data_IF_011033934613
#
_entry.id   IF_011033934613
#
_cell.length_a   1.000
_cell.length_b   1.000
_cell.length_c   1.000
_cell.angle_alpha   90.00
_cell.angle_beta   90.00
_cell.angle_gamma   90.00
#
_symmetry.space_group_name_H-M   'P 1'
#
loop_
_entity.id
_entity.type
_entity.pdbx_description
1 polymer ?
#
# COMPACT_ATOMS: atom_id res chain seq x y z
N UNK A 1 2.79 -7.03 -30.27
CA UNK A 1 3.54 -5.89 -30.05
C UNK A 1 3.30 -4.86 -29.23
N UNK A 2 3.53 -4.78 -27.87
CA UNK A 2 3.74 -4.28 -26.89
C UNK A 2 4.21 -2.49 -27.31
N UNK A 3 3.12 -1.35 -26.74
CA UNK A 3 3.60 0.23 -26.78
C UNK A 3 4.97 0.33 -25.73
N UNK A 4 5.75 0.76 -26.49
CA UNK A 4 7.17 0.97 -26.02
C UNK A 4 6.85 2.33 -25.21
N UNK A 5 6.43 2.66 -24.10
CA UNK A 5 6.32 3.64 -23.29
C UNK A 5 7.91 4.69 -23.30
N UNK A 6 7.61 5.48 -24.30
CA UNK A 6 9.08 6.25 -24.21
C UNK A 6 8.93 7.31 -22.98
N UNK A 7 9.92 6.93 -21.68
CA UNK A 7 10.06 7.76 -20.81
C UNK A 7 10.61 9.11 -21.26
N UNK A 8 10.30 9.76 -21.71
CA UNK A 8 10.42 11.24 -21.52
C UNK A 8 10.95 11.62 -20.04
N UNK A 9 12.48 11.53 -20.21
CA UNK A 9 13.19 12.47 -18.88
C UNK A 9 13.74 13.43 -19.23
N UNK A 10 12.23 14.02 -18.50
CA UNK A 10 12.64 15.75 -18.11
C UNK A 10 13.65 15.80 -17.33
N UNK A 11 14.47 16.27 -16.25
CA UNK A 11 15.47 16.79 -15.90
C UNK A 11 14.71 17.52 -14.89
N UNK A 12 13.89 17.39 -14.73
CA UNK A 12 13.32 18.52 -13.02
C UNK A 12 13.65 18.01 -12.51
N UNK A 13 14.32 18.94 -11.80
CA UNK A 13 15.35 18.88 -10.37
C UNK A 13 14.52 18.58 -9.41
N UNK A 14 14.32 18.04 -8.27
CA UNK A 14 13.69 17.88 -6.78
C UNK A 14 12.87 18.88 -6.78
N UNK A 15 13.64 20.04 -6.54
CA UNK A 15 13.28 21.35 -6.41
C UNK A 15 11.99 22.08 -7.23
N UNK A 16 12.31 21.75 -8.80
CA UNK A 16 11.26 22.33 -9.50
C UNK A 16 10.26 21.35 -9.27
N UNK A 17 10.10 20.22 -8.92
CA UNK A 17 9.42 19.69 -8.50
C UNK A 17 8.59 19.78 -7.63
N UNK A 18 9.06 20.22 -6.42
CA UNK A 18 8.43 20.84 -5.03
C UNK A 18 7.89 22.30 -5.20
N UNK A 19 8.68 23.38 -6.68
CA UNK A 19 7.96 24.20 -6.64
C UNK A 19 6.52 24.54 -7.42
N UNK A 20 6.72 23.37 -8.66
CA UNK A 20 5.38 23.10 -9.23
C UNK A 20 4.96 22.58 -8.07
N UNK A 21 4.80 21.85 -7.43
CA UNK A 21 3.48 21.69 -6.38
C UNK A 21 3.48 22.39 -5.87
N UNK A 22 3.94 23.54 -4.89
CA UNK A 22 3.67 24.61 -4.24
C UNK A 22 3.00 25.35 -4.98
N UNK A 23 3.61 25.67 -5.92
CA UNK A 23 2.10 26.44 -6.91
C UNK A 23 0.72 26.19 -7.57
N UNK A 24 0.94 24.68 -7.91
CA UNK A 24 -0.51 24.37 -7.36
C UNK A 24 -1.32 24.39 -6.80
N UNK A 25 -0.67 24.20 -5.41
CA UNK A 25 -1.39 24.45 -4.31
C UNK A 25 -1.84 26.11 -3.93
N UNK A 26 -1.00 26.87 -4.09
CA UNK A 26 -1.35 28.51 -3.75
C UNK A 26 -3.21 28.18 -5.18
N UNK A 27 -2.89 27.70 -6.26
CA UNK A 27 -3.82 27.73 -6.81
C UNK A 27 -5.36 26.84 -6.51
N UNK A 28 -5.43 26.25 -5.77
CA UNK A 28 -6.30 25.16 -5.03
C UNK A 28 -6.48 25.88 -3.68
N UNK A 29 -5.68 26.77 -3.01
CA UNK A 29 -5.79 27.13 -1.81
C UNK A 29 -7.29 27.95 -1.60
N UNK A 30 -7.95 27.90 -1.17
CA UNK A 30 -9.50 28.43 -1.01
C UNK A 30 -9.49 29.51 -0.17
N UNK A 31 -10.02 30.71 -0.83
CA UNK A 31 -9.57 32.07 -0.16
C UNK A 31 -10.26 32.59 0.98
N UNK A 32 -10.17 32.51 2.61
CA UNK A 32 -10.67 32.87 3.73
C UNK A 32 -11.25 34.31 3.42
N UNK A 33 -11.80 34.90 3.59
CA UNK A 33 -12.09 36.46 3.48
C UNK A 33 -11.97 37.11 5.32
N UNK A 34 -12.27 36.66 6.19
CA UNK A 34 -12.36 36.90 7.60
C UNK A 34 -11.80 35.87 8.64
N UNK A 35 -10.65 35.68 8.42
CA UNK A 35 -9.81 34.43 9.55
C UNK A 35 -10.49 34.68 11.33
N UNK A 36 -10.59 33.84 11.85
CA UNK A 36 -10.98 33.97 13.41
C UNK A 36 -9.89 34.09 14.19
N UNK A 37 -9.64 35.50 15.13
CA UNK A 37 -8.28 35.46 15.68
C UNK A 37 -8.32 34.32 16.98
N UNK A 38 -7.37 33.76 16.61
CA UNK A 38 -7.11 32.69 18.05
C UNK A 38 -6.14 34.12 18.95
N UNK A 39 -6.26 33.98 20.52
CA UNK A 39 -5.87 33.58 21.29
C UNK A 39 -4.07 33.44 21.45
N UNK A 40 -3.31 33.90 22.16
CA UNK A 40 -2.17 33.76 22.57
C UNK A 40 -1.72 32.16 22.91
N UNK A 41 -2.56 32.02 23.95
CA UNK A 41 -1.93 31.00 24.74
C UNK A 41 -2.80 29.50 24.30
N UNK A 42 -4.31 29.78 23.34
CA UNK A 42 -4.40 28.25 22.76
C UNK A 42 -4.45 28.16 21.38
N UNK A 43 -3.16 27.49 21.23
CA UNK A 43 -2.76 27.35 19.92
C UNK A 43 -3.27 25.81 19.16
N UNK A 44 -4.49 25.91 18.15
CA UNK A 44 -4.95 25.15 17.58
C UNK A 44 -4.25 24.69 16.06
N UNK A 45 -3.71 23.26 16.59
CA UNK A 45 -2.81 22.79 15.78
C UNK A 45 -3.40 21.97 14.73
N UNK A 46 -3.41 22.37 13.42
CA UNK A 46 -5.00 21.68 12.16
C UNK A 46 -4.42 20.20 12.16
N UNK A 47 -5.33 19.18 12.03
CA UNK A 47 -5.16 17.70 11.75
C UNK A 47 -5.04 17.73 10.45
N UNK A 48 -4.56 16.48 9.90
CA UNK A 48 -4.42 16.00 8.58
C UNK A 48 -6.26 16.00 8.11
N UNK A 49 -7.04 15.50 8.92
CA UNK A 49 -8.91 15.58 8.67
C UNK A 49 -9.31 16.66 8.58
N UNK A 50 -8.70 17.68 9.22
CA UNK A 50 -9.44 19.41 8.87
C UNK A 50 -7.93 19.98 8.80
N UNK A 51 -7.79 20.21 7.52
CA UNK A 51 -6.24 20.84 7.07
C UNK A 51 -6.89 22.55 6.99
N UNK A 52 -8.43 22.67 6.40
CA UNK A 52 -8.57 23.90 6.11
C UNK A 52 -8.55 24.81 7.38
N UNK A 53 -8.55 24.70 8.56
CA UNK A 53 -8.60 24.95 9.94
C UNK A 53 -7.05 25.67 10.00
N UNK A 54 -6.27 26.07 9.35
CA UNK A 54 -4.65 26.26 8.91
C UNK A 54 -5.34 27.83 8.29
N UNK A 55 -5.93 27.60 7.51
CA UNK A 55 -6.82 29.22 6.73
C UNK A 55 -8.27 29.85 7.49
N UNK A 56 -8.89 28.52 8.60
CA UNK A 56 -9.90 29.44 9.06
C UNK A 56 -9.39 30.36 10.15
N UNK A 57 -8.24 30.24 10.62
CA UNK A 57 -7.88 31.05 12.19
C UNK A 57 -6.22 31.49 11.67
N UNK A 58 -6.64 32.93 12.28
CA UNK A 58 -5.11 34.04 11.36
C UNK A 58 -4.54 33.86 12.40
N UNK A 59 -3.40 32.76 12.41
CA UNK A 59 -2.47 32.47 12.82
C UNK A 59 -0.92 33.83 12.85
N UNK A 60 -0.64 33.76 14.31
CA UNK A 60 0.63 34.68 14.19
C UNK A 60 2.32 33.96 13.44
N UNK A 61 2.82 34.79 13.33
CA UNK A 61 4.19 33.42 12.31
C UNK A 61 5.12 32.80 13.65
N UNK A 62 4.89 33.20 14.92
CA UNK A 62 5.23 32.23 15.81
C UNK A 62 4.49 30.79 16.19
N UNK A 63 3.44 31.26 15.51
CA UNK A 63 2.45 29.93 16.16
C UNK A 63 2.29 28.82 15.05
N UNK A 64 2.53 29.86 13.59
CA UNK A 64 3.32 28.98 12.85
C UNK A 64 4.21 28.18 12.15
N UNK A 65 5.18 28.74 12.67
CA UNK A 65 7.02 28.04 13.34
C UNK A 65 6.53 26.74 14.34
N UNK A 66 5.52 27.06 14.91
CA UNK A 66 5.28 25.94 16.11
C UNK A 66 4.73 24.85 15.14
N UNK A 67 3.35 24.72 14.60
CA UNK A 67 2.96 24.05 13.57
C UNK A 67 3.87 23.38 12.28
N UNK A 68 4.83 24.27 11.80
CA UNK A 68 5.30 23.36 11.16
C UNK A 68 6.48 22.89 11.83
N UNK A 69 7.15 23.28 12.78
CA UNK A 69 7.89 22.26 13.96
C UNK A 69 7.26 20.80 14.21
N UNK A 70 5.85 20.98 14.22
CA UNK A 70 5.09 19.73 14.67
C UNK A 70 5.38 18.79 13.78
N UNK A 71 4.93 19.31 12.17
CA UNK A 71 4.95 18.74 11.23
C UNK A 71 6.24 18.29 10.10
N UNK A 72 7.65 18.53 11.08
CA UNK A 72 8.92 18.47 10.95
C UNK A 72 8.87 19.36 9.53
N UNK A 73 8.46 20.20 8.92
CA UNK A 73 8.41 21.12 8.11
C UNK A 73 9.69 22.04 8.06
N UNK A 74 9.86 22.76 7.49
CA UNK A 74 10.94 23.95 7.43
C UNK A 74 10.04 25.13 7.69
N UNK A 75 10.71 25.39 8.79
CA UNK A 75 10.38 26.59 9.85
C UNK A 75 10.49 28.23 9.52
N UNK A 76 11.39 28.12 8.23
CA UNK A 76 11.90 29.50 7.80
C UNK A 76 10.88 29.85 6.38
N UNK A 77 10.95 31.49 6.29
CA UNK A 77 9.73 32.22 5.49
C UNK A 77 8.85 33.11 6.01
N UNK A 78 8.25 33.55 5.33
CA UNK A 78 6.99 34.69 5.61
C UNK A 78 5.92 34.05 5.77
N UNK A 79 5.00 35.13 6.52
CA UNK A 79 3.89 33.93 6.97
C UNK A 79 2.87 33.07 5.39
N UNK A 80 2.57 33.55 4.80
CA UNK A 80 1.86 33.31 3.62
C UNK A 80 2.80 32.49 2.96
N UNK A 81 3.60 31.93 2.63
CA UNK A 81 4.66 30.66 2.42
C UNK A 81 4.87 29.54 3.67
N UNK A 82 4.63 30.05 5.49
CA UNK A 82 4.37 29.08 6.23
C UNK A 82 2.92 28.48 5.99
N UNK A 83 1.73 29.24 6.02
CA UNK A 83 0.50 28.76 5.67
C UNK A 83 0.75 27.99 4.29
N UNK A 84 1.19 28.19 3.38
CA UNK A 84 0.76 27.46 1.93
C UNK A 84 1.42 26.11 2.37
N UNK A 85 2.79 26.18 2.65
CA UNK A 85 3.55 24.71 3.16
C UNK A 85 2.60 24.00 4.32
N UNK A 86 2.58 24.45 5.25
CA UNK A 86 1.87 23.70 5.91
C UNK A 86 0.15 23.02 5.47
N UNK A 87 -0.24 23.99 4.93
CA UNK A 87 -1.48 23.70 3.71
C UNK A 87 -1.72 22.41 2.89
N UNK A 88 -0.50 22.50 2.24
CA UNK A 88 -0.13 22.00 1.31
C UNK A 88 0.42 20.39 1.59
N UNK A 89 1.14 20.35 2.84
CA UNK A 89 1.63 19.35 3.34
C UNK A 89 0.29 18.57 4.29
N UNK A 90 -0.62 19.26 4.51
CA UNK A 90 -1.79 18.89 5.44
C UNK A 90 -2.71 18.05 4.25
N UNK A 91 -2.87 18.91 3.41
CA UNK A 91 -3.72 18.51 2.13
C UNK A 91 -3.50 17.46 1.15
N UNK A 92 -2.26 17.28 0.83
CA UNK A 92 -1.78 15.88 0.23
C UNK A 92 -1.92 14.88 1.14
N UNK A 93 -1.56 14.85 2.46
CA UNK A 93 -1.59 14.05 3.23
C UNK A 93 -2.77 13.07 3.39
N UNK A 94 -4.19 14.30 3.41
CA UNK A 94 -5.02 13.55 3.16
C UNK A 94 -5.97 12.36 2.35
N UNK A 95 -5.06 12.85 1.27
CA UNK A 95 -5.20 12.10 -0.13
C UNK A 95 -4.11 10.45 0.14
N UNK A 96 -2.83 10.99 0.72
CA UNK A 96 -1.83 9.84 0.59
C UNK A 96 -2.41 9.01 1.26
N UNK A 97 -2.86 8.86 2.59
CA UNK A 97 -3.90 8.16 3.64
C UNK A 97 -5.04 7.48 3.08
N UNK A 98 -5.54 8.08 2.32
CA UNK A 98 -6.53 7.74 1.48
C UNK A 98 -6.18 6.61 0.58
N UNK A 99 -4.88 6.71 -0.40
CA UNK A 99 -4.37 5.79 -1.26
C UNK A 99 -3.72 4.89 -0.73
N UNK A 100 -3.15 5.09 0.34
CA UNK A 100 -2.52 3.97 1.46
C UNK A 100 -3.49 3.11 1.95
N UNK A 101 -4.52 3.41 2.59
CA UNK A 101 -6.00 2.56 2.69
C UNK A 101 -6.16 1.58 2.27
N UNK A 102 -6.36 1.83 0.47
CA UNK A 102 -7.18 1.41 -0.44
C UNK A 102 -5.69 0.24 -0.68
N UNK A 103 -4.32 0.46 -1.17
CA UNK A 103 -3.48 0.22 -1.35
C UNK A 103 -3.24 -1.21 -0.64
N UNK A 104 -3.23 -0.62 0.27
CA UNK A 104 -2.90 -1.70 1.46
C UNK A 104 -3.69 -3.09 1.41
N UNK A 105 -5.15 -2.57 1.31
CA UNK A 105 -6.51 -3.73 1.37
C UNK A 105 -6.64 -4.09 0.21
N UNK A 106 -5.56 -3.59 -0.91
CA UNK A 106 -5.45 -4.56 -2.31
C UNK A 106 -4.35 -5.57 -2.21
N UNK A 107 -3.33 -5.01 -1.42
CA UNK A 107 -1.84 -6.18 -1.29
C UNK A 107 -2.29 -7.68 -0.27
N UNK A 108 -3.15 -7.24 0.66
CA UNK A 108 -3.59 -7.79 1.42
C UNK A 108 -4.50 -8.96 0.66
N UNK A 109 -5.80 -8.47 0.40
CA UNK A 109 -6.28 -9.35 -0.63
C UNK A 109 -5.84 -10.28 -1.53
N UNK A 110 -5.39 -9.57 -2.40
CA UNK A 110 -3.72 -10.01 -3.68
C UNK A 110 -3.15 -10.93 -2.76
N UNK A 111 -2.41 -10.93 -1.48
CA UNK A 111 -1.83 -12.12 -0.52
C UNK A 111 -2.88 -13.12 -0.14
N UNK A 112 -3.83 -12.83 0.27
CA UNK A 112 -4.36 -14.36 0.16
C UNK A 112 -5.15 -14.86 -0.93
N UNK A 113 -5.40 -14.74 -2.29
CA UNK A 113 -5.65 -14.94 -3.05
C UNK A 113 -4.19 -16.12 -3.66
N UNK A 114 -3.12 -15.66 -3.81
CA UNK A 114 -2.36 -16.46 -4.28
C UNK A 114 -2.14 -17.47 -2.86
N UNK A 115 -2.92 -17.62 -1.49
CA UNK A 115 -2.92 -18.95 -0.94
C UNK A 115 -3.73 -19.75 -1.21
N UNK A 116 -4.88 -19.72 -2.21
CA UNK A 116 -5.45 -20.20 -3.02
C UNK A 116 -6.90 -20.51 -2.09
N UNK A 117 -7.72 -21.53 -3.03
CA UNK A 117 -8.68 -21.27 -2.47
C UNK A 117 -9.17 -21.55 -1.13
N UNK A 118 -8.24 -22.93 -0.14
CA UNK A 118 -8.55 -23.25 1.12
C UNK A 118 -7.61 -22.27 2.06
N UNK A 119 -7.11 -21.61 1.80
CA UNK A 119 -6.10 -20.20 2.45
C UNK A 119 -6.73 -20.25 4.29
N UNK A 120 -8.41 -19.97 3.71
CA UNK A 120 -8.98 -19.44 5.37
C UNK A 120 -9.46 -20.53 6.11
N UNK A 121 -9.93 -21.71 5.27
CA UNK A 121 -10.71 -22.70 5.70
C UNK A 121 -9.84 -23.86 5.04
N UNK A 122 -9.13 -24.75 5.48
CA UNK A 122 -8.17 -25.77 5.47
C UNK A 122 -9.39 -27.22 5.33
N UNK A 123 -10.02 -27.26 6.02
CA UNK A 123 -10.83 -28.19 5.76
C UNK A 123 -11.68 -28.21 4.09
N UNK A 124 -11.44 -27.25 3.61
CA UNK A 124 -11.43 -27.64 2.24
C UNK A 124 -11.14 -28.65 1.60
N UNK A 125 -9.24 -29.07 2.30
CA UNK A 125 -8.43 -29.97 1.32
C UNK A 125 -8.99 -31.14 1.55
N UNK A 126 -8.69 -31.84 0.08
CA UNK A 126 -9.14 -33.27 0.02
C UNK A 126 -7.88 -34.20 1.01
N UNK A 127 -6.88 -33.43 0.80
CA UNK A 127 -5.30 -34.28 1.51
C UNK A 127 -5.56 -33.59 2.91
N UNK A 128 -5.07 -34.39 3.96
CA UNK A 128 -5.02 -34.42 5.61
C UNK A 128 -3.57 -33.89 5.95
N UNK A 129 -2.56 -34.43 5.20
CA UNK A 129 -1.37 -34.04 5.18
C UNK A 129 -0.22 -33.76 3.95
N UNK A 130 0.83 -32.85 4.25
CA UNK A 130 1.65 -32.48 3.32
C UNK A 130 2.35 -33.78 2.70
N UNK A 131 3.20 -34.15 1.29
CA UNK A 131 2.98 -34.69 0.37
C UNK A 131 5.02 -35.29 0.98
N UNK A 132 5.43 -34.11 1.70
CA UNK A 132 6.93 -34.25 2.24
C UNK A 132 7.15 -34.25 3.56
N UNK A 133 6.17 -33.54 4.19
CA UNK A 133 6.83 -33.03 5.47
C UNK A 133 5.84 -33.89 6.45
N UNK A 134 4.84 -34.51 6.02
CA UNK A 134 3.39 -35.34 6.55
C UNK A 134 3.04 -34.74 7.89
N UNK A 135 2.78 -33.36 7.79
CA UNK A 135 2.60 -31.96 8.57
C UNK A 135 0.72 -32.12 8.22
N UNK A 136 0.05 -32.55 9.24
CA UNK A 136 -1.37 -31.92 8.78
C UNK A 136 -1.68 -30.45 8.23
N UNK A 137 -2.19 -30.61 7.86
CA UNK A 137 -2.41 -29.37 6.26
C UNK A 137 -3.21 -28.03 7.14
N UNK A 138 -3.68 -28.77 8.28
CA UNK A 138 -4.46 -27.61 9.29
C UNK A 138 -3.32 -26.85 9.97
N UNK A 139 -1.96 -27.88 10.43
CA UNK A 139 -1.19 -26.78 11.51
C UNK A 139 0.00 -25.68 10.42
N UNK A 140 -0.13 -26.71 9.13
CA UNK A 140 0.51 -25.67 8.34
C UNK A 140 0.55 -24.26 8.67
N UNK A 141 1.38 -23.06 9.07
CA UNK A 141 0.99 -22.00 9.12
C UNK A 141 0.84 -21.34 7.95
N UNK A 142 -0.09 -19.92 7.81
CA UNK A 142 -0.93 -19.40 7.14
C UNK A 142 0.00 -18.91 5.76
N UNK A 143 1.70 -18.64 6.17
CA UNK A 143 2.26 -17.68 5.12
C UNK A 143 3.05 -19.20 4.30
N UNK A 144 2.96 -20.18 4.79
CA UNK A 144 3.63 -21.23 4.24
C UNK A 144 2.86 -22.12 3.52
N UNK A 145 1.56 -22.24 3.53
CA UNK A 145 0.48 -22.86 3.38
C UNK A 145 -0.17 -22.18 1.67
N UNK A 146 -0.35 -23.06 0.78
CA UNK A 146 -0.94 -22.78 -0.70
C UNK A 146 -1.92 -23.95 -0.75
N UNK A 147 -2.60 -23.82 -1.63
CA UNK A 147 -3.82 -24.15 -2.18
C UNK A 147 -4.28 -24.12 -3.49
N UNK A 148 -4.16 -25.21 -4.12
CA UNK A 148 -4.91 -24.96 -5.94
C UNK A 148 -6.60 -25.91 -6.10
N UNK A 149 -7.68 -25.57 -6.76
CA UNK A 149 -8.55 -26.25 -7.31
C UNK A 149 -7.86 -26.89 -8.52
N UNK A 150 -7.76 -28.15 -8.87
CA UNK A 150 -7.97 -28.86 -9.75
C UNK A 150 -8.82 -29.42 -10.48
N UNK A 151 -8.05 -29.74 -12.13
CA UNK A 151 -9.22 -29.92 -12.85
C UNK A 151 -10.16 -31.08 -12.69
N UNK A 152 -9.71 -32.09 -11.76
CA UNK A 152 -10.98 -33.12 -10.97
C UNK A 152 -11.80 -32.40 -9.95
N UNK A 153 -11.51 -30.68 -10.22
CA UNK A 153 -12.47 -30.64 -9.42
C UNK A 153 -12.42 -30.32 -7.27
N UNK A 154 -11.37 -31.06 -6.98
CA UNK A 154 -10.77 -30.95 -6.28
C UNK A 154 -10.15 -30.05 -5.49
N UNK A 155 -9.65 -30.02 -3.80
CA UNK A 155 -8.82 -28.46 -3.48
C UNK A 155 -7.45 -29.32 -2.78
N UNK A 156 -6.46 -29.37 -2.92
CA UNK A 156 -5.11 -29.70 -2.82
C UNK A 156 -4.71 -28.19 -1.82
N UNK A 157 -3.97 -29.00 -0.90
CA UNK A 157 -2.97 -28.32 -0.21
C UNK A 157 -1.63 -28.60 0.15
N UNK A 158 -0.78 -27.41 0.27
CA UNK A 158 0.87 -28.10 0.31
C UNK A 158 1.88 -27.03 0.90
N UNK A 159 2.45 -27.54 1.63
CA UNK A 159 3.63 -26.48 2.36
C UNK A 159 3.88 -26.24 0.80
N UNK A 160 4.18 -24.77 1.36
CA UNK A 160 5.25 -24.07 -0.76
C UNK A 160 6.68 -24.69 -0.35
N UNK A 161 7.19 -24.81 0.54
CA UNK A 161 8.36 -25.20 0.45
C UNK A 161 9.24 -26.61 -0.09
N UNK A 162 7.62 -27.47 0.38
CA UNK A 162 7.43 -28.94 0.11
C UNK A 162 7.58 -28.84 -1.67
N UNK A 163 6.07 -27.91 -2.31
CA UNK A 163 5.80 -27.77 -3.46
C UNK A 163 7.35 -27.12 -4.42
N UNK A 164 7.76 -26.21 -3.88
CA UNK A 164 9.07 -25.24 -4.36
C UNK A 164 10.42 -26.87 -4.70
N UNK A 165 10.15 -27.43 -3.42
CA UNK A 165 10.81 -28.62 -4.32
C UNK A 165 10.58 -29.32 -5.16
N UNK A 166 9.63 -30.16 -5.23
CA UNK A 166 8.88 -30.42 -6.26
C UNK A 166 8.89 -29.90 -7.65
N UNK A 167 8.89 -28.74 -7.35
CA UNK A 167 9.26 -27.60 -8.92
C UNK A 167 10.65 -27.78 -9.61
N UNK A 168 12.24 -27.38 -8.12
CA UNK A 168 13.49 -27.39 -8.58
C UNK A 168 13.37 -29.27 -9.00
N UNK A 169 13.21 -30.40 -8.88
CA UNK A 169 13.64 -31.51 -9.09
C UNK A 169 12.74 -32.12 -10.40
N UNK A 170 11.98 -30.92 -11.01
CA UNK A 170 11.38 -30.96 -12.24
C UNK A 170 12.42 -30.86 -13.00
N UNK A 171 12.54 -31.43 -14.11
CA UNK A 171 13.95 -30.92 -15.68
C UNK A 171 12.73 -30.04 -16.19
N UNK A 172 11.40 -29.48 -16.65
CA UNK A 172 10.19 -29.43 -16.99
C UNK A 172 9.13 -28.34 -16.23
N UNK A 173 8.88 -27.32 -16.51
CA UNK A 173 8.01 -26.59 -15.73
C UNK A 173 6.54 -27.17 -16.08
N UNK A 174 6.47 -27.82 -17.44
CA UNK A 174 5.27 -27.84 -17.80
C UNK A 174 5.08 -29.30 -17.34
N UNK A 175 5.65 -30.26 -16.88
CA UNK A 175 5.84 -31.89 -16.73
C UNK A 175 5.07 -32.02 -15.09
N UNK A 176 4.82 -31.38 -14.57
CA UNK A 176 4.77 -30.97 -13.43
C UNK A 176 3.79 -31.85 -12.60
N UNK A 177 3.27 -32.60 -11.92
CA UNK A 177 2.67 -33.61 -11.31
C UNK A 177 2.18 -33.41 -10.13
N UNK A 178 0.88 -33.23 -10.11
CA UNK A 178 0.56 -33.61 -8.62
C UNK A 178 0.76 -34.54 -7.55
N UNK A 179 1.05 -34.46 -6.66
CA UNK A 179 1.84 -35.95 -5.82
C UNK A 179 0.67 -36.58 -5.76
N UNK A 180 -0.64 -36.49 -4.80
CA UNK A 180 -1.85 -37.36 -4.95
C UNK A 180 -2.41 -37.88 -6.12
N UNK A 181 -2.50 -37.23 -7.02
CA UNK A 181 -3.98 -37.38 -8.02
C UNK A 181 -2.98 -37.87 -9.12
N UNK A 182 -1.64 -37.08 -9.03
CA UNK A 182 -1.00 -37.50 -10.70
C UNK A 182 -1.24 -36.59 -11.93
N UNK A 183 -2.47 -35.77 -12.00
CA UNK A 183 -2.41 -34.64 -12.44
C UNK A 183 -1.67 -33.56 -12.83
N UNK A 184 -1.66 -33.08 -14.11
CA UNK A 184 -0.86 -31.85 -14.12
C UNK A 184 -0.79 -30.91 -12.96
N UNK A 185 0.09 -29.93 -12.84
CA UNK A 185 -0.57 -28.94 -11.85
C UNK A 185 -0.35 -27.65 -13.08
N UNK A 186 -1.97 -26.84 -12.53
CA UNK A 186 -2.13 -26.03 -13.59
C UNK A 186 -1.14 -24.77 -13.96
N UNK A 187 -0.35 -24.36 -14.52
CA UNK A 187 0.57 -23.33 -14.96
C UNK A 187 0.06 -21.85 -13.83
N UNK A 188 -0.95 -21.71 -13.71
CA UNK A 188 -1.18 -20.34 -12.78
C UNK A 188 -0.78 -20.55 -11.28
N UNK A 189 -0.09 -21.69 -11.09
CA UNK A 189 0.33 -22.41 -9.54
C UNK A 189 1.59 -21.98 -9.63
N UNK A 190 2.42 -22.45 -10.78
CA UNK A 190 3.56 -22.40 -11.14
C UNK A 190 4.52 -20.73 -11.54
N UNK A 191 3.10 -19.91 -11.91
CA UNK A 191 4.12 -18.29 -11.92
C UNK A 191 3.27 -17.72 -11.32
#
# INVERSE_FOLDING_TARGET
>A
MSPILKKNKSNETLDDYIRNITTKCENIMPIVKNPMKINSDNIIIPTIENYNDILKYNYNLSQLKIIAKNYKLKISGNKNELITRVYSYLYFSSYIIKIQRIFRGLIVRKYKALHGPAAMKRSLCTNTEDFVTMEPIEDIKFHQFLSYKDVDGFIYGFDIISLHNLFLKSKDIGSIKNPYNRTMIPEYVIK
#
